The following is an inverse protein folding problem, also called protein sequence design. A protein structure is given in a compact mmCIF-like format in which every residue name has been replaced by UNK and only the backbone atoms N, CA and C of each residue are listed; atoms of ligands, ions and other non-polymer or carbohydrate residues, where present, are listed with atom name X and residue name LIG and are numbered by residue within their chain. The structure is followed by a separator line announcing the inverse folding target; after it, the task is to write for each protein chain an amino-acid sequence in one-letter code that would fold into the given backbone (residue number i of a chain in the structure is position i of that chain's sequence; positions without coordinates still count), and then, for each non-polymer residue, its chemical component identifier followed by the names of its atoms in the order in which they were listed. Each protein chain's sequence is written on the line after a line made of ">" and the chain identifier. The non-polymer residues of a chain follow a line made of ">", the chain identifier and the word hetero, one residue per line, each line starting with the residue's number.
data_IF_701515182063
#
_entry.id   IF_701515182063
#
_cell.length_a   1.000
_cell.length_b   1.000
_cell.length_c   1.000
_cell.angle_alpha   90.00
_cell.angle_beta   90.00
_cell.angle_gamma   90.00
#
_symmetry.space_group_name_H-M   'P 1'
#
loop_
_entity.id
_entity.type
_entity.pdbx_description
1 polymer ?
#
# COMPACT_ATOMS: atom_id res chain seq x y z
N UNK A 1 -45.48 -19.81 -16.92
CA UNK A 1 -45.65 -19.03 -16.09
C UNK A 1 -44.29 -19.71 -14.76
N UNK A 2 -42.90 -19.25 -14.98
CA UNK A 2 -42.22 -17.97 -15.13
C UNK A 2 -42.19 -17.94 -13.16
N UNK A 3 -41.31 -18.40 -12.53
CA UNK A 3 -40.20 -17.33 -11.69
C UNK A 3 -39.13 -18.03 -12.18
N UNK A 4 -37.53 -17.76 -12.51
CA UNK A 4 -36.13 -17.92 -12.71
C UNK A 4 -35.64 -17.01 -11.66
N UNK A 5 -35.90 -17.63 -10.14
CA UNK A 5 -34.90 -17.05 -9.33
C UNK A 5 -33.24 -16.82 -8.96
N UNK A 6 -32.75 -16.56 -9.45
CA UNK A 6 -31.15 -16.67 -10.21
C UNK A 6 -30.94 -15.77 -8.92
N UNK A 7 -30.82 -15.65 -7.88
CA UNK A 7 -30.14 -15.64 -6.35
C UNK A 7 -28.56 -16.08 -6.96
N UNK A 8 -27.75 -15.06 -7.74
CA UNK A 8 -26.42 -15.51 -7.42
C UNK A 8 -25.65 -15.02 -6.33
N UNK A 9 -25.48 -16.18 -5.71
CA UNK A 9 -24.79 -16.68 -4.54
C UNK A 9 -23.27 -15.92 -4.92
N UNK A 10 -23.30 -14.36 -4.40
CA UNK A 10 -21.95 -14.16 -4.53
C UNK A 10 -21.46 -14.64 -3.78
N UNK A 11 -19.94 -15.47 -4.09
CA UNK A 11 -19.33 -16.23 -3.15
C UNK A 11 -18.37 -15.39 -2.39
N UNK A 12 -18.26 -15.62 -0.70
CA UNK A 12 -17.54 -14.29 0.03
C UNK A 12 -16.03 -13.40 -0.31
N UNK A 13 -15.61 -13.96 -1.27
CA UNK A 13 -14.16 -14.38 -1.76
C UNK A 13 -14.57 -13.00 -2.80
N UNK A 14 -15.62 -12.73 -3.74
CA UNK A 14 -15.54 -12.00 -4.59
C UNK A 14 -15.97 -10.16 -4.21
N UNK A 15 -16.55 -10.50 -3.22
CA UNK A 15 -16.57 -9.15 -2.54
C UNK A 15 -15.93 -8.24 -1.62
N UNK A 16 -14.29 -9.20 -1.36
CA UNK A 16 -13.02 -9.18 -0.80
C UNK A 16 -12.14 -8.52 -2.40
N UNK A 17 -12.82 -9.23 -3.33
CA UNK A 17 -12.30 -8.32 -4.95
C UNK A 17 -12.14 -7.82 -5.27
N UNK A 18 -13.62 -6.77 -5.45
CA UNK A 18 -14.57 -5.34 -5.85
C UNK A 18 -14.28 -4.42 -4.99
N UNK A 19 -13.50 -4.82 -3.13
CA UNK A 19 -13.07 -3.80 -2.82
C UNK A 19 -12.05 -2.42 -3.65
N UNK A 20 -12.23 -1.30 -3.23
CA UNK A 20 -11.33 -0.58 -3.85
C UNK A 20 -9.83 -0.81 -2.97
N UNK A 21 -8.61 -0.54 -3.84
CA UNK A 21 -7.38 -0.96 -3.27
C UNK A 21 -7.34 -0.53 -1.50
N UNK A 22 -7.47 0.97 -1.53
CA UNK A 22 -6.95 1.34 -0.51
C UNK A 22 -8.06 0.41 1.02
N UNK A 23 -9.40 0.18 0.74
CA UNK A 23 -10.22 -0.72 1.60
C UNK A 23 -9.82 -1.97 2.39
N UNK A 24 -8.91 -2.70 1.01
CA UNK A 24 -8.14 -3.95 1.00
C UNK A 24 -6.56 -3.86 1.44
N UNK A 25 -5.93 -2.66 1.65
CA UNK A 25 -4.91 -2.46 2.38
C UNK A 25 -5.21 -2.26 3.93
N UNK A 26 -6.34 -1.47 3.94
CA UNK A 26 -6.89 -1.13 5.28
C UNK A 26 -6.77 -2.51 6.26
N UNK A 27 -7.71 -3.15 5.88
CA UNK A 27 -8.11 -4.67 5.93
C UNK A 27 -6.88 -5.67 6.30
N UNK A 28 -6.42 -5.36 5.70
CA UNK A 28 -5.21 -6.50 5.91
C UNK A 28 -4.01 -5.73 7.01
N UNK A 29 -3.50 -4.36 6.75
CA UNK A 29 -2.64 -4.37 7.49
C UNK A 29 -2.83 -3.82 8.91
N UNK A 30 -3.88 -3.69 9.23
CA UNK A 30 -4.72 -3.84 10.23
C UNK A 30 -3.94 -4.86 11.51
N UNK A 31 -4.00 -6.34 10.70
CA UNK A 31 -3.15 -7.45 11.41
C UNK A 31 -2.39 -7.62 11.73
N UNK A 32 -1.09 -6.49 10.88
CA UNK A 32 0.27 -6.06 11.30
C UNK A 32 0.67 -5.15 12.42
N UNK A 33 -0.49 -4.43 13.02
CA UNK A 33 -0.60 -3.70 13.44
C UNK A 33 -0.35 -2.21 12.97
N UNK A 34 -0.59 -2.48 11.73
CA UNK A 34 -0.21 -0.78 10.62
C UNK A 34 -1.93 -0.35 10.26
N UNK A 35 -2.36 0.92 10.80
CA UNK A 35 -3.83 1.64 10.64
C UNK A 35 -3.30 2.59 9.30
N UNK A 36 -3.97 2.07 8.10
CA UNK A 36 -3.99 3.43 7.13
C UNK A 36 -4.95 4.39 7.61
N UNK A 37 -4.20 5.48 7.20
CA UNK A 37 -5.44 6.34 7.25
C UNK A 37 -5.49 7.97 7.06
N UNK A 38 -4.72 7.66 5.20
CA UNK A 38 -5.24 8.24 4.09
C UNK A 38 -4.67 7.37 2.90
N UNK A 39 -5.42 7.59 1.74
CA UNK A 39 -4.89 6.65 0.51
C UNK A 39 -5.43 7.97 -0.49
N UNK A 40 -4.29 8.44 -1.16
CA UNK A 40 -4.46 8.77 -2.44
C UNK A 40 -4.31 8.74 -3.73
N UNK A 41 -4.91 8.68 -4.97
CA UNK A 41 -4.46 8.16 -6.14
C UNK A 41 -3.46 9.61 -6.80
N UNK A 42 -2.50 9.60 -7.66
CA UNK A 42 -1.52 10.70 -8.05
C UNK A 42 -2.19 10.82 -9.15
N UNK A 43 -2.32 10.20 -10.24
CA UNK A 43 -2.42 10.14 -11.29
C UNK A 43 -4.18 10.34 -11.12
N UNK A 44 -4.45 11.86 -11.93
CA UNK A 44 -5.70 12.53 -12.33
C UNK A 44 -6.54 10.97 -13.11
N UNK A 45 -6.14 10.68 -13.72
CA UNK A 45 -6.90 9.43 -14.39
C UNK A 45 -7.53 8.10 -13.56
N UNK A 46 -6.45 7.50 -13.03
CA UNK A 46 -6.90 7.04 -11.44
C UNK A 46 -8.09 7.33 -10.77
N UNK A 47 -8.15 8.84 -10.46
CA UNK A 47 -8.71 9.68 -9.19
C UNK A 47 -10.04 9.33 -9.55
N UNK A 48 -10.16 9.35 -11.50
CA UNK A 48 -11.96 9.58 -11.45
C UNK A 48 -13.30 8.27 -11.41
N UNK A 49 -12.24 7.23 -11.30
CA UNK A 49 -12.54 5.97 -11.23
C UNK A 49 -11.99 5.53 -9.89
N UNK A 50 -12.85 5.70 -8.72
CA UNK A 50 -12.03 5.82 -7.18
C UNK A 50 -11.84 3.78 -7.23
N UNK A 51 -13.40 2.81 -8.37
CA UNK A 51 -13.32 1.69 -7.93
C UNK A 51 -12.13 0.59 -8.90
N UNK A 52 -11.75 1.38 -9.68
CA UNK A 52 -11.05 0.89 -11.27
C UNK A 52 -9.47 1.31 -10.73
N UNK A 53 -8.31 0.69 -9.93
CA UNK A 53 -7.27 0.13 -10.51
C UNK A 53 -6.70 0.71 -11.57
N UNK A 54 -6.08 1.68 -12.02
CA UNK A 54 -5.11 2.07 -13.69
C UNK A 54 -4.22 1.10 -12.88
N UNK A 55 -3.54 0.35 -13.74
CA UNK A 55 -2.30 0.18 -14.44
C UNK A 55 -1.36 0.82 -14.20
N UNK A 56 -0.23 1.03 -13.22
CA UNK A 56 1.07 1.93 -13.36
C UNK A 56 0.26 3.11 -12.29
N UNK A 57 -0.79 3.41 -12.13
CA UNK A 57 -0.91 4.20 -11.29
C UNK A 57 -0.54 4.41 -9.95
N UNK A 58 0.34 5.54 -9.95
CA UNK A 58 1.00 6.16 -8.34
C UNK A 58 -0.15 6.47 -7.07
N UNK A 59 -0.05 6.37 -6.41
CA UNK A 59 -0.08 6.68 -5.16
C UNK A 59 0.61 7.25 -3.57
N UNK A 60 -0.45 7.46 -3.15
CA UNK A 60 0.21 7.86 -1.77
C UNK A 60 -0.68 7.32 -0.26
N UNK A 61 0.14 6.99 0.77
CA UNK A 61 -0.15 5.86 0.93
C UNK A 61 0.28 6.62 3.08
N UNK A 62 -0.59 7.03 3.39
CA UNK A 62 -0.35 7.35 5.05
C UNK A 62 -0.85 6.69 6.04
N UNK A 63 -0.12 6.25 7.07
CA UNK A 63 -0.79 4.93 7.79
C UNK A 63 0.17 5.51 9.56
N UNK A 64 -0.53 4.57 10.38
CA UNK A 64 0.26 4.48 11.91
C UNK A 64 0.62 3.50 11.83
N UNK A 65 1.72 2.97 12.76
CA UNK A 65 1.78 2.21 13.33
C UNK A 65 2.01 1.70 15.17
N UNK A 66 1.39 0.17 15.71
CA UNK A 66 1.82 0.34 17.10
C UNK A 66 3.17 0.23 17.45
N UNK A 67 4.08 0.14 16.81
CA UNK A 67 5.10 0.05 16.77
C UNK A 67 5.92 1.30 17.64
N UNK A 68 6.56 1.09 19.04
CA UNK A 68 6.90 2.02 19.90
C UNK A 68 8.30 2.29 19.52
N UNK A 69 9.13 2.14 18.25
CA UNK A 69 10.21 2.26 17.65
C UNK A 69 9.79 3.37 17.07
N UNK A 70 10.72 4.84 17.13
CA UNK A 70 10.31 6.35 16.65
C UNK A 70 11.18 6.48 15.03
N UNK A 71 11.33 5.27 14.57
CA UNK A 71 11.92 5.11 13.41
C UNK A 71 11.09 4.50 12.30
N UNK A 72 10.70 4.40 10.92
CA UNK A 72 10.17 3.15 9.88
C UNK A 72 11.02 2.04 10.01
N UNK A 73 10.92 0.90 10.35
CA UNK A 73 11.29 -0.49 10.21
C UNK A 73 11.15 -1.05 8.62
N UNK A 74 12.32 -1.95 8.74
CA UNK A 74 12.57 -3.29 7.44
C UNK A 74 10.96 -3.98 7.36
N UNK A 75 10.67 -4.22 8.76
CA UNK A 75 9.39 -5.28 9.13
C UNK A 75 8.25 -4.63 9.02
N UNK A 76 7.85 -3.61 9.25
CA UNK A 76 7.03 -2.20 8.93
C UNK A 76 6.40 -2.20 6.96
N UNK A 77 7.75 -2.11 6.47
CA UNK A 77 8.04 -1.56 5.20
C UNK A 77 7.48 -3.02 4.47
N UNK A 78 8.35 -4.34 4.83
CA UNK A 78 8.10 -5.17 4.18
C UNK A 78 6.55 -5.83 4.88
N UNK A 79 5.55 -5.59 5.59
CA UNK A 79 4.48 -6.37 5.86
C UNK A 79 3.72 -4.86 4.81
N UNK A 80 3.82 -3.49 4.51
CA UNK A 80 3.08 -2.95 3.53
C UNK A 80 3.25 -3.69 1.86
N UNK A 81 4.60 -3.84 1.97
CA UNK A 81 5.01 -4.44 0.38
C UNK A 81 4.40 -5.73 0.12
N UNK A 82 4.32 -6.74 1.06
CA UNK A 82 4.06 -8.44 1.05
C UNK A 82 2.62 -7.66 1.07
N UNK A 83 1.37 -7.15 1.89
CA UNK A 83 0.34 -6.86 1.36
C UNK A 83 0.35 -6.38 0.05
N UNK A 84 0.59 -5.14 -0.15
CA UNK A 84 0.37 -4.55 -0.91
C UNK A 84 0.52 -5.25 -2.66
N UNK A 85 1.47 -5.96 -2.66
CA UNK A 85 1.98 -7.18 -3.80
C UNK A 85 0.69 -8.54 -3.91
N UNK A 86 0.24 -8.85 -3.01
CA UNK A 86 -0.92 -9.96 -2.48
C UNK A 86 -2.14 -9.58 -3.21
N UNK A 87 -2.25 -7.98 -2.91
CA UNK A 87 -3.53 -7.23 -3.58
C UNK A 87 -3.25 -7.49 -5.19
N UNK A 88 -1.98 -6.90 -5.07
CA UNK A 88 -1.55 -6.79 -6.95
C UNK A 88 -2.19 -7.99 -7.71
N UNK A 89 -1.63 -9.03 -7.10
CA UNK A 89 -1.48 -10.44 -7.74
C UNK A 89 -3.54 -10.33 -7.87
N UNK A 90 -3.70 -10.62 -6.83
CA UNK A 90 -5.47 -11.15 -7.06
C UNK A 90 -6.26 -10.19 -7.28
N UNK A 91 -5.58 -8.96 -8.12
CA UNK A 91 -6.57 -7.93 -9.07
C UNK A 91 -5.71 -7.69 -10.12
N UNK A 92 -4.77 -8.47 -10.83
CA UNK A 92 -4.36 -8.40 -11.73
C UNK A 92 -3.83 -7.18 -12.21
N UNK A 93 -3.37 -6.43 -10.93
CA UNK A 93 -2.94 -5.06 -11.01
C UNK A 93 -1.61 -4.34 -11.03
N UNK A 94 -1.05 -4.00 -12.20
CA UNK A 94 0.24 -3.43 -11.62
C UNK A 94 0.46 -2.53 -10.83
N UNK A 95 1.21 -2.11 -9.76
CA UNK A 95 0.99 -0.65 -8.66
C UNK A 95 2.27 0.35 -9.46
N UNK A 96 1.72 1.44 -9.59
CA UNK A 96 2.67 2.53 -9.72
C UNK A 96 3.47 2.81 -8.68
N UNK A 97 4.32 4.10 -8.64
CA UNK A 97 4.85 4.74 -7.90
C UNK A 97 4.12 4.74 -6.45
N UNK A 98 4.99 4.09 -5.51
CA UNK A 98 4.47 4.53 -4.08
C UNK A 98 5.04 5.63 -3.52
N UNK A 99 4.95 6.68 -2.71
CA UNK A 99 4.64 7.72 -1.77
C UNK A 99 4.63 7.48 -0.37
N UNK A 100 5.17 6.68 1.02
CA UNK A 100 4.83 6.10 1.98
C UNK A 100 5.14 7.09 3.13
N UNK A 101 4.31 7.45 4.37
CA UNK A 101 3.90 8.08 5.56
C UNK A 101 3.80 7.47 6.61
N UNK A 102 4.98 7.35 7.17
CA UNK A 102 4.88 6.19 8.51
C UNK A 102 4.64 7.30 9.84
N UNK A 103 3.45 7.32 11.00
CA UNK A 103 3.27 7.94 11.72
C UNK A 103 3.30 7.06 13.18
N UNK A 104 3.47 7.57 14.04
CA UNK A 104 2.90 7.23 15.51
C UNK A 104 1.67 7.42 15.74
N UNK A 105 1.06 6.70 16.08
CA UNK A 105 -0.90 6.44 16.69
C UNK A 105 -0.97 7.81 17.74
N UNK A 106 -0.82 9.14 18.01
CA UNK A 106 -0.36 10.64 18.00
C UNK A 106 0.08 11.14 17.21
N UNK A 107 -0.36 10.71 15.74
CA UNK A 107 0.01 11.64 14.53
C UNK A 107 0.84 12.23 13.94
N UNK A 108 2.49 11.93 14.70
CA UNK A 108 3.55 12.24 14.53
C UNK A 108 4.42 11.29 13.70
N UNK A 109 4.96 11.98 12.66
CA UNK A 109 5.93 11.51 11.57
C UNK A 109 6.76 11.04 12.25
N UNK A 110 6.94 9.64 11.77
CA UNK A 110 8.47 8.71 12.17
C UNK A 110 9.11 8.11 11.00
N UNK A 111 8.85 8.43 9.38
CA UNK A 111 9.59 9.16 8.72
C UNK A 111 9.04 8.69 7.04
N UNK A 112 9.15 8.60 6.33
CA UNK A 112 8.76 8.35 4.99
C UNK A 112 9.66 7.64 3.76
N UNK A 113 9.22 6.95 3.05
CA UNK A 113 9.68 5.85 2.18
C UNK A 113 8.96 6.01 0.57
N UNK A 114 9.49 5.20 -0.18
CA UNK A 114 9.05 5.06 -1.38
C UNK A 114 9.65 4.37 -2.41
N UNK A 115 8.74 3.89 -3.28
CA UNK A 115 9.08 2.92 -4.37
C UNK A 115 8.50 3.54 -5.47
N UNK A 116 9.80 3.06 -7.01
CA UNK A 116 9.65 4.25 -7.91
C UNK A 116 8.76 3.00 -8.36
N UNK A 117 7.78 3.08 -9.57
CA UNK A 117 6.96 2.79 -10.81
C UNK A 117 7.81 1.46 -11.16
N UNK A 118 9.27 1.83 -11.81
CA UNK A 118 9.77 1.20 -12.62
C UNK A 118 10.48 -0.38 -11.21
N UNK A 119 10.59 -0.23 -10.45
CA UNK A 119 10.97 -1.11 -9.84
C UNK A 119 9.81 -2.47 -9.63
N UNK A 120 8.34 -1.43 -9.43
CA UNK A 120 7.41 -2.89 -9.69
C UNK A 120 7.57 -3.70 -11.34
N UNK A 121 7.35 -2.48 -12.23
CA UNK A 121 7.51 -3.20 -13.48
C UNK A 121 8.62 -4.36 -13.80
N UNK A 122 9.92 -3.89 -13.19
CA UNK A 122 11.48 -5.04 -13.08
C UNK A 122 10.93 -6.19 -12.01
N UNK A 123 9.92 -6.16 -11.07
CA UNK A 123 10.26 -7.43 -10.10
C UNK A 123 9.68 -8.20 -10.63
N UNK A 124 10.63 -9.29 -10.68
CA UNK A 124 10.64 -11.25 -10.86
C UNK A 124 10.84 -11.30 -12.52
N UNK A 125 10.78 -10.06 -13.48
CA UNK A 125 11.83 -10.02 -14.58
C UNK A 125 13.03 -9.39 -14.49
N UNK A 126 13.54 -8.83 -14.35
CA UNK A 126 14.49 -8.22 -14.39
C UNK A 126 15.64 -7.68 -12.68
N UNK A 127 14.58 -7.76 -12.06
CA UNK A 127 14.80 -7.45 -10.28
C UNK A 127 14.21 -8.71 -9.51
N UNK A 128 15.08 -9.19 -8.44
CA UNK A 128 14.82 -10.03 -7.33
C UNK A 128 14.01 -9.18 -6.35
N UNK A 129 13.26 -10.19 -5.81
CA UNK A 129 12.90 -9.96 -4.19
C UNK A 129 13.83 -8.57 -3.08
N UNK A 130 14.80 -9.64 -3.07
CA UNK A 130 15.67 -9.22 -2.40
C UNK A 130 16.43 -7.67 -2.79
N UNK A 131 16.67 -7.42 -3.98
CA UNK A 131 17.06 -6.17 -4.50
C UNK A 131 16.16 -5.23 -4.72
N UNK A 132 15.08 -5.89 -5.35
CA UNK A 132 13.43 -4.87 -4.81
C UNK A 132 13.70 -4.28 -3.07
N UNK A 133 13.47 -4.77 -2.51
CA UNK A 133 13.68 -4.70 -0.83
C UNK A 133 14.59 -3.72 -0.52
N UNK A 134 15.71 -3.86 -1.16
CA UNK A 134 16.93 -3.53 -0.85
C UNK A 134 16.76 -1.78 -1.07
N UNK A 135 16.32 -1.86 -2.74
CA UNK A 135 16.27 -0.23 -2.91
C UNK A 135 15.34 0.11 -2.34
N UNK A 136 13.81 -0.11 -1.80
CA UNK A 136 13.23 0.43 -1.26
C UNK A 136 13.37 0.62 0.18
N UNK A 137 14.20 -0.02 0.63
CA UNK A 137 14.85 0.13 2.29
C UNK A 137 15.82 1.13 2.19
N UNK A 138 16.83 1.04 1.12
CA UNK A 138 17.13 2.40 0.66
C UNK A 138 16.70 3.96 0.54
N UNK A 139 15.23 4.19 0.32
CA UNK A 139 14.42 5.19 0.47
C UNK A 139 14.02 5.64 1.48
N UNK A 140 14.05 4.83 2.46
CA UNK A 140 13.84 5.65 4.09
C UNK A 140 14.53 6.66 4.70
N UNK A 141 13.71 7.81 4.53
CA UNK A 141 13.94 9.10 4.98
C UNK A 141 13.45 9.06 6.83
N UNK A 142 14.22 9.23 7.72
CA UNK A 142 13.83 9.87 9.06
C UNK A 142 13.18 10.74 8.92
N UNK A 143 12.32 11.06 10.06
CA UNK A 143 11.61 12.62 10.31
C UNK A 143 13.28 13.17 10.45
N UNK A 144 13.02 14.93 9.45
CA UNK A 144 13.87 15.79 9.80
C UNK A 144 14.41 16.22 11.33
N UNK A 145 15.41 15.44 11.89
CA UNK A 145 15.57 15.51 13.77
C UNK A 145 15.67 17.62 13.70
N UNK A 146 15.06 17.83 14.31
CA UNK A 146 14.77 19.08 14.76
C UNK A 146 15.92 19.34 16.06
N UNK A 147 17.39 19.15 15.09
CA UNK A 147 18.52 19.01 16.12
C UNK A 147 19.65 19.96 15.31
N UNK A 148 18.74 21.18 14.87
CA UNK A 148 19.88 22.17 14.74
C UNK A 148 19.66 23.34 15.84
N UNK A 149 19.10 22.66 17.01
CA UNK A 149 19.24 24.33 17.87
C UNK A 149 19.31 23.66 19.51
N UNK A 150 20.65 23.63 19.50
CA UNK A 150 21.82 24.13 20.61
C UNK A 150 22.86 24.03 20.49
#
# INVERSE_FOLDING_TARGET
>A
MSDDGSGSKTEPGDEERDRPIAVALENRLMSHGIYVTAFAWTDETAANDEATAVDGAGFELEYETVAEIPAVTSDEVGAVLRTLLSIAEEREWTPGRLEAMSLTTDGTVRGRWHVEREWFDRLGAELSEAEFSERVLNTIRDRPTDRDNR
#
